data_IF_396729832818
#
_entry.id   IF_396729832818
#
_cell.length_a   1.000
_cell.length_b   1.000
_cell.length_c   1.000
_cell.angle_alpha   90.00
_cell.angle_beta   90.00
_cell.angle_gamma   90.00
#
_symmetry.space_group_name_H-M   'P 1'
#
loop_
_entity.id
_entity.type
_entity.pdbx_description
1 polymer ?
#
# COMPACT_ATOMS: atom_id res chain seq x y z
N UNK A 1 -15.82 27.37 2.43
CA UNK A 1 -15.15 25.62 2.75
C UNK A 1 -14.58 24.99 1.15
N UNK A 2 -13.46 24.07 0.99
CA UNK A 2 -13.48 23.91 -0.05
C UNK A 2 -14.33 23.12 -0.79
N UNK A 3 -15.59 23.88 -1.55
CA UNK A 3 -16.87 23.43 -1.26
C UNK A 3 -16.99 22.17 -2.79
N UNK A 4 -16.68 21.35 -2.99
CA UNK A 4 -16.39 19.75 -3.85
C UNK A 4 -15.22 18.65 -3.91
N UNK A 5 -14.53 19.15 -3.01
CA UNK A 5 -13.25 17.98 -2.75
C UNK A 5 -13.42 16.66 -2.11
N UNK A 6 -13.61 15.42 -2.55
CA UNK A 6 -13.58 14.60 -1.30
C UNK A 6 -12.80 14.22 -0.57
N UNK A 7 -13.80 14.36 0.62
CA UNK A 7 -12.70 14.37 2.16
C UNK A 7 -11.45 12.80 2.64
N UNK A 8 -12.63 12.19 1.94
CA UNK A 8 -12.33 10.64 1.60
C UNK A 8 -12.70 9.74 1.15
N UNK A 9 -11.71 8.35 0.61
CA UNK A 9 -12.54 7.31 -0.43
C UNK A 9 -11.98 6.25 -0.34
N UNK A 10 -12.88 5.21 -0.76
CA UNK A 10 -13.00 3.95 -0.29
C UNK A 10 -12.86 3.30 -1.86
N UNK A 11 -12.06 2.39 -1.83
CA UNK A 11 -11.32 2.24 -3.37
C UNK A 11 -11.84 0.60 -3.33
N UNK A 12 -12.47 -0.06 -3.69
CA UNK A 12 -12.51 -1.69 -3.66
C UNK A 12 -11.98 -2.11 -4.84
N UNK A 13 -10.82 -3.30 -5.47
CA UNK A 13 -10.02 -3.56 -6.48
C UNK A 13 -10.26 -5.21 -6.77
N UNK A 14 -10.45 -5.46 -7.66
CA UNK A 14 -10.18 -6.63 -8.30
C UNK A 14 -9.36 -7.22 -9.33
N UNK A 15 -8.47 -7.59 -9.24
CA UNK A 15 -7.41 -8.19 -10.03
C UNK A 15 -7.94 -9.59 -11.08
N UNK A 16 -7.69 -9.79 -12.08
CA UNK A 16 -7.97 -11.26 -13.16
C UNK A 16 -7.89 -12.41 -12.59
N UNK A 17 -6.59 -12.51 -11.29
CA UNK A 17 -5.99 -13.73 -11.04
C UNK A 17 -6.17 -14.22 -9.77
N UNK A 18 -7.28 -13.25 -9.52
CA UNK A 18 -8.32 -13.05 -7.88
C UNK A 18 -8.21 -12.35 -6.71
N UNK A 19 -6.57 -11.41 -7.00
CA UNK A 19 -6.44 -10.98 -5.89
C UNK A 19 -7.48 -9.94 -5.70
N UNK A 20 -7.71 -9.13 -4.38
CA UNK A 20 -8.49 -8.45 -3.94
C UNK A 20 -7.66 -7.18 -3.15
N UNK A 21 -8.33 -5.85 -3.18
CA UNK A 21 -7.41 -4.80 -2.74
C UNK A 21 -8.62 -4.16 -2.00
N UNK A 22 -8.03 -3.78 -0.95
CA UNK A 22 -8.82 -2.42 -0.16
C UNK A 22 -8.05 -1.56 0.03
N UNK A 23 -8.54 -0.18 -0.79
CA UNK A 23 -7.98 1.28 -0.35
C UNK A 23 -8.45 2.27 0.30
N UNK A 24 -8.50 2.68 0.89
CA UNK A 24 -8.61 3.96 2.41
C UNK A 24 -7.82 5.08 2.28
N UNK A 25 -8.23 6.40 1.58
CA UNK A 25 -7.71 7.68 2.22
C UNK A 25 -8.93 8.64 2.70
N UNK A 26 -8.45 9.12 3.93
CA UNK A 26 -9.22 10.29 4.47
C UNK A 26 -8.00 11.78 4.76
N UNK A 27 -8.82 12.57 4.63
CA UNK A 27 -7.97 14.14 4.59
C UNK A 27 -8.01 14.75 6.18
N UNK A 28 -9.52 13.90 6.69
CA UNK A 28 -9.50 14.37 8.51
C UNK A 28 -9.56 13.16 8.90
N UNK A 29 -8.49 11.90 9.10
CA UNK A 29 -8.00 11.69 9.80
C UNK A 29 -7.14 12.53 10.75
N UNK A 30 -7.43 11.85 11.89
CA UNK A 30 -6.97 12.74 13.52
C UNK A 30 -5.49 12.12 13.76
N UNK A 31 -5.10 11.05 13.36
CA UNK A 31 -3.64 10.74 13.28
C UNK A 31 -3.07 10.11 12.12
N UNK A 32 -2.00 10.53 11.61
CA UNK A 32 -1.33 10.10 10.34
C UNK A 32 -1.05 8.74 10.29
N UNK A 33 -1.85 8.29 9.48
CA UNK A 33 -1.33 7.09 9.17
C UNK A 33 -0.75 6.50 7.73
N UNK A 34 -0.18 5.89 7.54
CA UNK A 34 0.45 4.96 5.90
C UNK A 34 0.64 3.55 6.35
N UNK A 35 0.07 2.86 6.23
CA UNK A 35 0.10 1.53 5.94
C UNK A 35 -0.54 0.37 4.93
N UNK A 36 0.84 -0.14 4.56
CA UNK A 36 0.27 -1.18 3.55
C UNK A 36 0.54 -2.61 4.29
N UNK A 37 -0.85 -3.45 4.22
CA UNK A 37 -0.95 -5.25 4.28
C UNK A 37 -1.15 -5.92 3.48
N UNK A 38 -0.56 -6.50 3.07
CA UNK A 38 0.13 -7.53 2.03
C UNK A 38 -0.66 -8.99 2.74
N UNK A 39 -1.68 -9.89 2.50
CA UNK A 39 -2.11 -10.77 3.16
C UNK A 39 -1.69 -12.23 2.36
N UNK A 40 -1.27 -13.28 2.75
CA UNK A 40 -0.80 -13.92 1.79
C UNK A 40 -1.25 -15.39 2.39
N UNK A 41 -1.42 -16.73 1.51
CA UNK A 41 -1.81 -18.23 2.48
C UNK A 41 -0.60 -18.52 3.47
N UNK A 42 0.12 -18.07 3.99
CA UNK A 42 1.67 -18.58 4.87
C UNK A 42 1.76 -17.64 6.04
N UNK A 43 1.77 -16.01 5.38
CA UNK A 43 1.64 -14.93 6.35
C UNK A 43 1.19 -13.61 5.78
N UNK A 44 1.25 -12.40 6.57
CA UNK A 44 0.67 -11.06 6.49
C UNK A 44 2.28 -10.42 6.42
N UNK A 45 2.12 -9.31 5.54
CA UNK A 45 3.58 -8.12 6.15
C UNK A 45 2.69 -7.33 5.92
N UNK A 46 3.12 -6.44 7.09
CA UNK A 46 2.43 -4.57 7.67
C UNK A 46 3.72 -4.20 7.18
N UNK A 47 3.73 -2.95 6.15
CA UNK A 47 4.39 -2.05 6.31
C UNK A 47 3.87 -0.24 6.61
N UNK A 48 4.35 -0.05 8.13
CA UNK A 48 3.91 1.11 8.38
C UNK A 48 5.23 2.31 8.63
N UNK A 49 4.59 3.13 7.71
CA UNK A 49 5.80 4.44 7.24
C UNK A 49 5.94 5.41 8.77
N UNK A 50 4.65 5.11 9.57
CA UNK A 50 4.97 5.84 10.72
C UNK A 50 5.26 5.60 11.94
N UNK A 51 5.56 3.99 11.80
CA UNK A 51 6.43 3.29 12.87
C UNK A 51 8.28 3.52 12.58
N UNK A 52 8.93 3.80 13.72
CA UNK A 52 10.57 3.40 14.06
C UNK A 52 11.11 2.76 12.69
N UNK A 53 12.56 3.24 12.45
CA UNK A 53 12.65 2.61 11.28
C UNK A 53 12.86 0.42 11.49
N UNK A 54 13.36 0.18 12.50
CA UNK A 54 13.29 -1.25 12.82
C UNK A 54 11.89 -1.84 12.79
N UNK A 55 11.09 -1.29 13.12
CA UNK A 55 9.22 -1.82 12.99
C UNK A 55 8.68 -1.28 11.70
N UNK A 56 9.42 -0.90 10.71
CA UNK A 56 8.63 -0.55 9.37
C UNK A 56 7.73 -1.70 9.13
N UNK A 57 8.44 -2.96 8.72
CA UNK A 57 8.23 -3.81 8.07
C UNK A 57 8.20 -5.09 9.14
N UNK A 58 6.79 -5.37 9.47
CA UNK A 58 6.60 -6.48 10.44
C UNK A 58 5.68 -7.80 9.43
N UNK A 59 6.16 -8.97 9.98
CA UNK A 59 6.15 -10.27 9.17
C UNK A 59 5.37 -11.08 10.35
N UNK A 60 3.90 -11.29 10.36
CA UNK A 60 3.29 -12.29 10.54
C UNK A 60 2.85 -13.92 10.24
N UNK A 61 3.70 -14.87 10.27
CA UNK A 61 3.85 -15.97 9.89
C UNK A 61 2.66 -16.77 10.78
N UNK A 62 1.86 -17.15 10.05
CA UNK A 62 0.81 -18.14 10.28
C UNK A 62 1.51 -19.80 10.37
N UNK A 63 1.58 -20.54 11.55
CA UNK A 63 1.68 -21.73 12.00
C UNK A 63 0.64 -22.39 11.88
N UNK A 64 -0.01 -22.96 11.04
CA UNK A 64 -1.42 -23.64 11.41
C UNK A 64 -0.54 -25.39 11.24
N UNK A 65 -1.34 -26.15 12.55
CA UNK A 65 -1.04 -27.29 12.31
C UNK A 65 -2.13 -28.38 12.84
N UNK A 66 -2.35 -29.12 12.75
CA UNK A 66 -3.34 -30.12 13.44
C UNK A 66 -3.18 -30.77 14.60
N UNK A 67 -3.54 -30.68 15.71
CA UNK A 67 -3.45 -31.10 17.18
C UNK A 67 -4.87 -31.54 17.45
N UNK A 68 -5.17 -33.17 17.10
CA UNK A 68 -5.91 -33.68 17.76
C UNK A 68 -6.95 -33.69 17.24
N UNK A 69 -7.26 -33.48 15.68
CA UNK A 69 -8.51 -33.09 14.98
C UNK A 69 -8.83 -32.08 15.03
N UNK A 70 -8.52 -30.87 15.26
CA UNK A 70 -8.42 -29.60 15.56
C UNK A 70 -7.60 -28.46 15.36
N UNK A 71 -7.91 -27.34 14.24
CA UNK A 71 -6.81 -26.38 14.14
C UNK A 71 -6.50 -26.02 14.85
N UNK A 72 -4.97 -25.82 15.05
CA UNK A 72 -4.75 -24.71 16.05
C UNK A 72 -3.27 -23.84 15.17
N UNK A 73 -3.91 -22.36 16.20
CA UNK A 73 -3.37 -21.43 15.28
C UNK A 73 -1.95 -20.42 16.24
N UNK A 74 -0.97 -20.35 15.65
CA UNK A 74 -0.33 -19.28 16.92
C UNK A 74 -0.50 -18.37 16.11
N UNK A 75 -0.91 -17.08 16.92
CA UNK A 75 -0.39 -16.04 16.95
C UNK A 75 1.20 -15.40 17.28
N UNK A 76 1.94 -15.84 16.26
CA UNK A 76 3.40 -15.39 17.09
C UNK A 76 3.41 -13.77 16.44
N UNK A 77 4.22 -13.40 17.72
CA UNK A 77 4.86 -12.33 17.32
C UNK A 77 5.46 -12.25 16.36
N UNK A 78 5.09 -10.77 15.60
CA UNK A 78 5.80 -10.13 14.60
C UNK A 78 7.49 -10.47 14.30
N UNK A 79 8.09 -10.74 13.03
CA UNK A 79 9.28 -10.90 13.01
C UNK A 79 9.25 -9.48 12.34
N UNK A 80 10.49 -8.38 12.84
CA UNK A 80 10.64 -7.61 11.90
C UNK A 80 11.73 -7.63 10.73
N UNK A 81 11.60 -7.21 9.34
CA UNK A 81 12.17 -7.55 8.41
C UNK A 81 13.24 -5.70 8.10
N UNK A 82 14.37 -6.01 8.58
CA UNK A 82 15.12 -4.46 8.70
C UNK A 82 15.21 -3.98 7.01
N UNK A 83 14.28 -2.66 7.34
CA UNK A 83 14.59 -1.95 5.98
C UNK A 83 15.69 -0.75 5.70
N UNK A 84 16.46 -0.55 4.66
CA UNK A 84 17.41 0.03 4.31
C UNK A 84 16.80 2.00 5.02
N UNK A 85 17.35 2.55 5.95
CA UNK A 85 17.30 3.80 6.50
C UNK A 85 17.49 4.87 5.65
N UNK A 86 17.11 6.25 4.85
CA UNK A 86 16.87 6.76 4.49
C UNK A 86 16.23 7.66 3.64
N UNK A 87 16.35 8.51 2.98
CA UNK A 87 15.20 9.88 2.62
C UNK A 87 14.67 9.06 1.48
N UNK A 88 13.66 8.56 0.76
CA UNK A 88 12.84 8.39 -0.40
C UNK A 88 12.97 9.22 -0.97
N UNK A 89 13.07 10.35 -1.33
CA UNK A 89 13.21 11.43 -2.52
C UNK A 89 14.44 11.24 -2.86
N UNK A 90 15.47 11.42 -1.93
CA UNK A 90 16.95 11.30 -2.23
C UNK A 90 16.94 9.96 -3.28
N UNK A 91 16.65 9.01 -2.67
CA UNK A 91 16.68 7.41 -3.51
C UNK A 91 16.17 7.47 -4.85
N UNK A 92 14.79 8.48 -4.78
CA UNK A 92 14.14 8.34 -6.55
C UNK A 92 14.82 9.30 -7.27
N UNK A 93 15.86 10.97 -6.60
CA UNK A 93 16.58 11.19 -7.42
C UNK A 93 17.88 10.35 -8.23
N UNK A 94 18.16 10.01 -7.04
CA UNK A 94 19.63 8.95 -7.14
C UNK A 94 19.24 8.19 -8.67
N UNK A 95 18.05 7.20 -8.36
CA UNK A 95 18.14 6.51 -9.36
C UNK A 95 17.28 6.91 -10.53
N UNK A 96 17.10 8.25 -10.68
CA UNK A 96 16.53 9.33 -11.86
C UNK A 96 18.14 9.02 -12.63
N UNK A 97 18.85 9.74 -11.98
CA UNK A 97 20.70 10.18 -12.44
C UNK A 97 21.08 9.20 -12.58
N UNK A 98 20.86 7.90 -12.16
CA UNK A 98 21.46 6.61 -12.70
C UNK A 98 20.63 6.25 -13.97
N UNK A 99 19.83 6.08 -13.71
CA UNK A 99 18.66 6.04 -15.51
C UNK A 99 19.47 6.24 -16.59
N UNK A 100 19.72 7.62 -16.35
CA UNK A 100 19.92 8.92 -17.50
C UNK A 100 21.53 8.71 -17.94
N UNK A 101 22.56 7.86 -16.57
CA UNK A 101 23.95 7.81 -16.76
C UNK A 101 23.88 6.07 -17.71
N UNK A 102 23.00 5.70 -17.01
CA UNK A 102 23.38 4.21 -17.62
C UNK A 102 22.62 3.80 -18.89
N UNK A 103 21.29 4.75 -19.16
CA UNK A 103 20.11 4.52 -19.72
C UNK A 103 19.28 3.46 -19.58
N UNK A 104 19.13 2.23 -18.41
CA UNK A 104 18.56 1.71 -17.59
C UNK A 104 16.87 2.14 -18.04
N UNK A 105 16.38 1.05 -17.65
CA UNK A 105 14.89 1.30 -17.92
C UNK A 105 14.83 1.48 -16.64
N UNK A 106 13.82 2.63 -15.84
CA UNK A 106 13.63 3.14 -14.84
C UNK A 106 12.67 2.41 -14.07
N UNK A 107 12.41 2.27 -12.87
CA UNK A 107 11.71 1.26 -11.91
C UNK A 107 10.19 1.20 -12.14
N UNK A 108 9.72 2.71 -12.31
CA UNK A 108 8.47 3.15 -12.45
C UNK A 108 8.51 3.97 -13.84
N UNK A 109 7.81 3.26 -15.18
CA UNK A 109 7.78 3.85 -16.12
C UNK A 109 6.31 4.91 -16.36
N UNK A 110 6.83 5.68 -17.32
CA UNK A 110 5.26 6.44 -17.77
C UNK A 110 4.31 5.56 -18.13
N UNK A 111 4.39 4.31 -18.82
CA UNK A 111 3.24 3.48 -18.76
C UNK A 111 2.42 2.88 -17.22
N UNK A 112 3.58 3.00 -16.24
CA UNK A 112 3.14 2.50 -14.73
C UNK A 112 1.81 3.96 -14.25
N UNK A 113 2.68 4.78 -14.56
CA UNK A 113 2.19 6.19 -14.17
C UNK A 113 0.23 6.27 -15.48
N UNK A 114 0.28 5.73 -16.31
CA UNK A 114 -1.03 5.73 -16.56
C UNK A 114 -2.13 4.68 -16.58
N UNK A 115 -1.62 3.50 -16.05
CA UNK A 115 -1.92 2.31 -15.50
C UNK A 115 -3.07 3.12 -13.97
N UNK A 116 -1.85 3.54 -13.14
CA UNK A 116 -2.59 4.11 -11.84
C UNK A 116 -3.72 5.23 -12.76
N UNK A 117 -3.35 5.78 -13.34
CA UNK A 117 -4.27 7.35 -14.07
C UNK A 117 -5.60 6.73 -13.61
N UNK A 118 -5.52 5.25 -14.82
CA UNK A 118 -7.02 4.48 -15.18
C UNK A 118 -7.73 3.81 -14.07
N UNK A 119 -6.62 3.68 -13.19
CA UNK A 119 -7.46 3.21 -11.82
C UNK A 119 -7.83 4.49 -10.99
N UNK A 120 -7.61 5.42 -10.68
CA UNK A 120 -8.21 6.53 -10.41
C UNK A 120 -9.01 7.00 -10.59
N UNK A 121 -9.28 7.66 -11.97
CA UNK A 121 -10.07 7.61 -13.16
C UNK A 121 -11.66 6.68 -12.86
N UNK A 122 -11.02 5.57 -12.89
CA UNK A 122 -12.19 4.75 -12.86
C UNK A 122 -12.96 4.54 -11.54
N UNK A 123 -12.57 5.05 -10.49
CA UNK A 123 -12.70 4.81 -9.06
C UNK A 123 -13.60 6.21 -8.62
N UNK A 124 -13.15 7.43 -9.28
CA UNK A 124 -13.63 8.69 -8.89
C UNK A 124 -15.22 8.88 -9.22
N UNK A 125 -15.83 9.49 -8.32
CA UNK A 125 -17.04 9.42 -8.30
C UNK A 125 -17.36 11.11 -8.32
N UNK A 126 -18.48 11.23 -9.90
CA UNK A 126 -18.22 12.59 -10.08
C UNK A 126 -19.42 13.27 -9.74
N UNK A 127 -19.17 14.32 -8.46
CA UNK A 127 -20.24 15.00 -7.73
C UNK A 127 -20.98 15.87 -9.07
N UNK A 128 -21.99 15.38 -9.48
CA UNK A 128 -22.75 16.59 -9.97
C UNK A 128 -23.49 17.78 -9.61
N UNK A 129 -23.04 19.23 -9.71
CA UNK A 129 -24.06 20.07 -9.13
C UNK A 129 -25.54 19.83 -9.26
N UNK A 130 -25.62 20.27 -7.99
CA UNK A 130 -27.34 19.81 -7.55
C UNK A 130 -27.62 21.59 -7.68
N UNK A 131 -28.12 22.07 -9.17
CA UNK A 131 -29.04 23.16 -9.35
C UNK A 131 -29.94 23.23 -7.97
N UNK A 132 -29.49 24.52 -7.29
CA UNK A 132 -30.44 25.17 -6.68
C UNK A 132 -30.62 26.71 -6.87
#
# INVERSE_FOLDING_TARGET
LLDNLSDFAHLHMRFPNGLRSHLFTSRLNPYRERRLTVVGTKAMAVFDDVEPWERKLAVYRHAVWQDSGQWAFTTNEPSYVAVAQGMPLTRELEHFIQCIETRAEPRTSGEEAIRVLRILTAGTVTHTKSNS
#
